data_IF_211582802891
#
_entry.id   IF_211582802891
#
_cell.length_a   1.000
_cell.length_b   1.000
_cell.length_c   1.000
_cell.angle_alpha   90.00
_cell.angle_beta   90.00
_cell.angle_gamma   90.00
#
_symmetry.space_group_name_H-M   'P 1'
#
loop_
_entity.id
_entity.type
_entity.pdbx_description
1 polymer ?
#
# COMPACT_ATOMS: atom_id res chain seq x y z
N UNK A 1 -4.28 17.79 13.41
CA UNK A 1 -5.13 16.54 12.82
C UNK A 1 -3.61 14.95 13.49
N UNK A 2 -2.42 15.61 13.19
CA UNK A 2 -0.70 14.74 13.77
C UNK A 2 -1.38 14.22 15.28
N UNK A 3 -1.65 15.20 16.29
CA UNK A 3 -1.22 15.19 17.62
C UNK A 3 -2.52 13.95 17.87
N UNK A 4 -3.68 14.23 17.03
CA UNK A 4 -4.94 12.87 17.46
C UNK A 4 -4.23 11.52 17.38
N UNK A 5 -3.48 11.23 15.98
CA UNK A 5 -3.18 10.49 15.39
C UNK A 5 -1.90 9.84 16.39
N UNK A 6 -1.25 10.34 16.52
CA UNK A 6 0.19 9.97 18.06
C UNK A 6 -0.74 9.59 19.20
N UNK A 7 -2.04 10.18 20.22
CA UNK A 7 -2.48 9.93 20.81
C UNK A 7 -3.16 8.84 20.54
N UNK A 8 -4.12 8.60 19.60
CA UNK A 8 -4.95 7.34 19.36
C UNK A 8 -3.96 6.31 18.92
N UNK A 9 -2.82 5.95 18.11
CA UNK A 9 -1.84 5.05 17.77
C UNK A 9 -1.39 4.20 19.41
N UNK A 10 -1.13 5.02 20.31
CA UNK A 10 -0.50 5.02 21.38
C UNK A 10 -1.89 4.11 22.38
N UNK A 11 -2.43 4.20 22.10
CA UNK A 11 -3.97 3.19 22.52
C UNK A 11 -4.25 2.00 21.86
N UNK A 12 -2.99 1.50 21.00
CA UNK A 12 -3.27 0.04 19.70
C UNK A 12 -2.13 -0.86 20.37
N UNK A 13 -2.42 -2.04 20.25
CA UNK A 13 -0.86 -3.04 20.06
C UNK A 13 -0.85 -3.11 19.35
N UNK A 14 -1.21 -3.18 17.96
CA UNK A 14 -0.94 -3.30 16.91
C UNK A 14 -1.81 -2.12 15.72
N UNK A 15 -0.23 -1.71 14.93
CA UNK A 15 -0.78 -0.57 14.06
C UNK A 15 -0.02 -1.20 13.01
N UNK A 16 -0.91 -0.77 11.73
CA UNK A 16 -0.59 -1.05 10.32
C UNK A 16 -0.77 -0.03 9.27
N UNK A 17 0.24 0.13 8.71
CA UNK A 17 0.23 1.64 7.82
C UNK A 17 0.38 1.35 6.53
N UNK A 18 -0.40 1.82 5.65
CA UNK A 18 -0.53 1.32 3.85
C UNK A 18 -0.50 3.12 3.47
N UNK A 19 0.21 3.91 3.81
CA UNK A 19 -0.21 5.50 2.94
C UNK A 19 1.04 5.08 1.83
N UNK A 20 0.58 5.25 0.82
CA UNK A 20 1.37 5.16 -0.62
C UNK A 20 1.21 6.32 -1.02
N UNK A 21 2.20 6.75 -1.80
CA UNK A 21 1.65 7.90 -2.80
C UNK A 21 2.94 7.42 -4.06
N UNK A 22 2.01 7.35 -5.00
CA UNK A 22 3.43 6.91 -6.33
C UNK A 22 4.36 8.14 -7.03
N UNK A 23 4.92 7.46 -6.93
CA UNK A 23 6.89 8.26 -7.58
C UNK A 23 6.88 9.28 -6.45
N UNK A 24 6.71 9.11 -5.20
CA UNK A 24 6.83 10.23 -3.68
C UNK A 24 7.32 9.20 -2.63
N UNK A 25 7.92 9.85 -1.51
CA UNK A 25 8.28 9.49 -0.57
C UNK A 25 6.59 9.12 0.21
N UNK A 26 6.86 8.35 1.02
CA UNK A 26 5.74 7.75 1.84
C UNK A 26 5.85 9.11 2.67
N UNK A 27 4.53 9.58 3.53
CA UNK A 27 3.94 10.08 4.73
C UNK A 27 4.12 9.53 5.70
N UNK A 28 4.99 10.45 6.61
CA UNK A 28 5.27 10.22 8.35
C UNK A 28 4.00 10.06 9.10
N UNK A 29 3.37 9.18 9.34
CA UNK A 29 2.13 8.87 10.25
C UNK A 29 2.05 8.70 11.47
N UNK A 30 3.27 7.78 11.94
CA UNK A 30 3.82 7.10 13.29
C UNK A 30 5.05 8.11 13.05
N UNK A 31 5.14 8.93 14.33
CA UNK A 31 6.54 9.57 14.98
C UNK A 31 7.11 8.87 15.49
N UNK A 32 8.36 9.11 15.97
CA UNK A 32 9.16 8.13 17.10
C UNK A 32 8.71 8.56 18.59
N UNK A 33 8.12 9.44 18.73
CA UNK A 33 7.28 9.85 19.85
C UNK A 33 5.99 9.07 19.89
N UNK A 34 5.14 8.68 19.33
CA UNK A 34 4.13 8.23 19.07
C UNK A 34 4.44 6.55 19.73
N UNK A 35 5.60 6.09 18.76
CA UNK A 35 6.21 4.56 19.16
C UNK A 35 6.63 4.69 20.51
N UNK A 36 7.13 5.23 20.68
CA UNK A 36 7.92 5.79 22.39
C UNK A 36 6.52 5.77 23.54
N UNK A 37 5.33 6.46 23.26
CA UNK A 37 4.10 5.95 23.87
C UNK A 37 3.38 4.61 23.51
N UNK A 38 3.47 3.89 22.99
CA UNK A 38 3.11 2.45 22.59
C UNK A 38 3.54 1.93 24.07
N UNK A 39 2.85 0.46 24.29
CA UNK A 39 2.69 -0.42 25.06
C UNK A 39 3.80 -1.25 24.82
N UNK A 40 5.16 -1.90 25.59
CA UNK A 40 5.82 -2.39 25.75
C UNK A 40 5.13 -4.10 24.81
N UNK A 41 5.92 -4.45 23.81
CA UNK A 41 5.55 -5.90 22.73
C UNK A 41 4.76 -5.10 21.77
N UNK A 42 4.17 -3.77 21.35
CA UNK A 42 2.98 -3.48 20.27
C UNK A 42 3.98 -3.67 19.22
N UNK A 43 3.62 -3.61 18.24
CA UNK A 43 4.19 -4.16 16.80
C UNK A 43 3.48 -3.10 15.97
N UNK A 44 4.11 -2.37 14.96
CA UNK A 44 4.04 -1.39 13.81
C UNK A 44 4.72 -2.22 12.83
N UNK A 45 3.66 -2.64 11.59
CA UNK A 45 3.84 -3.69 10.47
C UNK A 45 3.57 -1.99 9.47
N UNK A 46 4.72 -1.82 8.79
CA UNK A 46 4.60 -0.93 7.75
C UNK A 46 4.74 -1.14 6.32
N UNK A 47 3.73 -1.29 5.66
CA UNK A 47 3.62 -1.70 4.33
C UNK A 47 4.29 -0.53 3.39
N UNK A 48 4.27 0.16 3.16
CA UNK A 48 5.04 1.66 2.87
C UNK A 48 6.82 1.42 2.91
N UNK A 49 7.01 0.67 3.34
CA UNK A 49 8.99 0.67 3.35
C UNK A 49 9.69 0.78 2.31
N UNK A 50 9.08 0.18 1.00
CA UNK A 50 9.97 0.64 -0.39
C UNK A 50 9.79 1.99 -1.07
N UNK A 51 8.56 2.36 -0.37
CA UNK A 51 8.77 4.16 -0.41
C UNK A 51 9.21 5.31 0.72
N UNK A 52 10.20 4.93 1.84
CA UNK A 52 10.42 5.08 2.30
C UNK A 52 10.11 4.96 4.20
N UNK A 53 8.55 4.63 4.20
CA UNK A 53 7.76 3.68 5.05
C UNK A 53 7.27 4.83 5.55
N UNK A 54 5.93 4.62 6.38
CA UNK A 54 4.94 5.47 7.25
C UNK A 54 5.30 5.95 8.76
N UNK A 55 5.99 4.87 8.94
CA UNK A 55 6.89 5.24 10.52
C UNK A 55 8.35 5.68 10.32
N UNK A 56 8.29 6.79 11.68
CA UNK A 56 9.48 7.02 11.24
C UNK A 56 10.96 6.36 11.67
N UNK A 57 10.87 5.53 12.57
CA UNK A 57 11.73 3.91 12.95
C UNK A 57 11.81 2.85 11.92
N UNK A 58 11.27 2.99 10.94
CA UNK A 58 11.00 2.38 9.92
C UNK A 58 12.18 2.60 9.41
N UNK A 59 12.59 0.73 9.15
CA UNK A 59 14.41 0.40 8.27
C UNK A 59 13.74 -0.41 7.63
N UNK A 60 13.84 0.29 6.14
CA UNK A 60 12.84 -0.62 4.90
C UNK A 60 13.79 -2.31 4.85
N UNK A 61 12.52 -3.18 4.88
CA UNK A 61 13.07 -4.41 4.61
C UNK A 61 13.47 -5.53 5.94
N UNK A 62 13.92 -4.56 6.84
CA UNK A 62 13.88 -4.78 8.04
C UNK A 62 13.18 -5.03 9.27
N UNK A 63 13.49 -6.17 9.86
CA UNK A 63 12.44 -5.86 11.77
C UNK A 63 13.28 -5.32 12.60
N UNK A 64 12.94 -4.64 13.11
CA UNK A 64 13.46 -3.48 14.58
C UNK A 64 12.99 -3.79 15.75
N UNK A 65 13.60 -3.67 16.66
CA UNK A 65 12.51 -3.47 17.66
C UNK A 65 13.02 -1.89 18.37
N UNK A 66 12.32 -0.72 18.60
CA UNK A 66 12.58 0.29 19.07
C UNK A 66 11.81 0.43 20.14
N UNK A 67 11.86 1.42 21.24
CA UNK A 67 11.26 1.55 22.75
C UNK A 67 10.31 0.36 23.12
N UNK A 68 10.90 -1.16 23.28
CA UNK A 68 10.04 -2.11 23.09
C UNK A 68 8.95 -2.34 22.44
N UNK A 69 9.09 -1.90 20.98
CA UNK A 69 7.82 -1.95 20.24
C UNK A 69 8.56 -2.42 19.06
N UNK A 70 8.15 -3.76 18.55
CA UNK A 70 8.21 -4.23 16.89
C UNK A 70 8.26 -3.57 15.90
N UNK A 71 8.98 -3.08 14.78
CA UNK A 71 8.81 -2.78 13.68
C UNK A 71 9.35 -3.18 12.41
N UNK A 72 8.21 -3.77 11.75
CA UNK A 72 8.47 -4.62 10.52
C UNK A 72 8.35 -3.62 9.92
N UNK A 73 9.15 -3.67 8.54
CA UNK A 73 8.75 -2.94 7.42
C UNK A 73 9.08 -3.72 5.99
N UNK A 74 8.51 -5.06 5.77
CA UNK A 74 8.64 -5.72 5.00
C UNK A 74 8.67 -5.44 3.10
N UNK A 75 9.37 -5.83 2.55
CA UNK A 75 9.51 -5.28 1.24
C UNK A 75 8.68 -6.82 0.34
N UNK A 76 8.56 -5.97 -1.06
CA UNK A 76 8.51 -7.12 -1.82
C UNK A 76 7.14 -8.08 -1.73
N UNK A 77 6.20 -7.49 -0.54
CA UNK A 77 5.35 -8.82 0.21
C UNK A 77 4.54 -10.02 -0.93
N UNK A 78 3.83 -9.07 -1.81
CA UNK A 78 3.49 -10.08 -3.25
C UNK A 78 4.74 -11.42 -3.55
N UNK A 79 5.68 -11.23 -3.51
CA UNK A 79 6.55 -12.27 -3.71
C UNK A 79 6.55 -13.44 -2.49
N UNK A 80 6.35 -12.95 -1.21
CA UNK A 80 5.98 -14.16 0.01
C UNK A 80 4.83 -14.76 -0.27
N UNK A 81 3.75 -14.26 -1.13
CA UNK A 81 2.05 -15.23 -0.75
C UNK A 81 2.39 -15.16 -2.56
N UNK A 82 2.99 -15.88 -3.66
CA UNK A 82 2.86 -15.50 -4.83
C UNK A 82 1.28 -15.93 -5.62
N UNK A 83 1.04 -17.45 -4.98
CA UNK A 83 -0.50 -17.72 -5.16
C UNK A 83 -1.85 -16.51 -5.18
N UNK A 84 -1.91 -16.07 -3.73
CA UNK A 84 -2.81 -14.68 -3.81
C UNK A 84 -2.35 -13.76 -4.52
N UNK A 85 -0.99 -13.25 -4.52
CA UNK A 85 -1.09 -11.98 -5.31
C UNK A 85 -1.45 -12.11 -6.70
N UNK A 86 -0.98 -13.37 -7.48
CA UNK A 86 -1.31 -13.96 -8.54
C UNK A 86 -2.46 -14.35 -8.80
N UNK A 87 -3.49 -14.54 -8.23
CA UNK A 87 -4.63 -14.77 -8.08
C UNK A 87 -5.61 -13.29 -8.14
N UNK A 88 -5.34 -12.30 -7.05
CA UNK A 88 -5.70 -10.92 -7.34
C UNK A 88 -5.44 -10.08 -8.60
N UNK A 89 -3.79 -10.50 -9.28
CA UNK A 89 -3.35 -9.12 -10.06
C UNK A 89 -4.77 -10.23 -11.36
N UNK A 90 -4.72 -11.72 -11.29
CA UNK A 90 -5.43 -12.27 -12.51
C UNK A 90 -7.29 -11.48 -12.71
N UNK A 91 -7.64 -11.32 -11.43
CA UNK A 91 -8.90 -10.81 -11.47
C UNK A 91 -8.70 -9.22 -12.21
N UNK A 92 -7.99 -8.36 -11.62
CA UNK A 92 -7.65 -6.99 -12.17
C UNK A 92 -7.66 -6.97 -14.16
N UNK A 93 -6.72 -7.98 -14.27
CA UNK A 93 -6.34 -8.04 -15.57
C UNK A 93 -7.78 -8.83 -16.34
N UNK A 94 -8.60 -9.67 -16.00
CA UNK A 94 -9.75 -10.23 -16.61
C UNK A 94 -10.67 -8.73 -16.04
N UNK A 95 -11.29 -8.27 -15.29
CA UNK A 95 -12.43 -6.76 -15.19
C UNK A 95 -11.69 -6.39 -16.34
N UNK A 96 -10.13 -5.90 -16.74
CA UNK A 96 -10.11 -5.24 -17.36
C UNK A 96 -10.60 -5.63 -18.89
N UNK A 97 -9.74 -6.48 -19.01
CA UNK A 97 -10.71 -7.59 -20.45
C UNK A 97 -12.15 -7.88 -20.82
N UNK A 98 -12.99 -7.35 -19.64
CA UNK A 98 -14.46 -7.65 -19.62
C UNK A 98 -14.41 -6.20 -20.01
N UNK A 99 -14.23 -4.94 -19.72
CA UNK A 99 -14.12 -3.54 -20.58
C UNK A 99 -13.83 -3.54 -21.49
N UNK A 100 -13.56 -3.87 -22.14
CA UNK A 100 -12.56 -4.15 -23.56
C UNK A 100 -13.80 -5.11 -24.52
N UNK A 101 -14.80 -5.80 -24.02
CA UNK A 101 -15.74 -6.79 -24.45
C UNK A 101 -16.94 -6.09 -25.14
N UNK A 102 -17.44 -6.34 -25.70
CA UNK A 102 -19.17 -5.87 -26.34
C UNK A 102 -19.38 -7.07 -25.59
N UNK A 103 -21.30 -7.13 -25.91
CA UNK A 103 -22.49 -8.15 -25.35
C UNK A 103 -22.29 -9.21 -26.36
N UNK A 104 -21.72 -9.34 -27.59
CA UNK A 104 -21.42 -10.48 -28.57
C UNK A 104 -19.95 -10.81 -27.88
N UNK A 105 -19.16 -10.07 -27.10
CA UNK A 105 -17.59 -11.06 -26.68
C UNK A 105 -16.42 -10.21 -27.38
N UNK A 106 -16.92 -10.00 -28.88
CA UNK A 106 -15.88 -8.76 -29.98
C UNK A 106 -15.13 -7.65 -28.91
N UNK A 107 -13.46 -7.76 -29.26
CA UNK A 107 -13.30 -6.48 -28.51
C UNK A 107 -13.64 -4.99 -29.43
N UNK A 108 -14.15 -4.11 -28.48
CA UNK A 108 -15.09 -3.10 -29.37
C UNK A 108 -14.76 -2.32 -27.43
N UNK A 109 -13.81 -1.97 -27.45
CA UNK A 109 -13.35 -0.83 -26.16
C UNK A 109 -14.07 0.38 -26.16
N UNK A 110 -15.00 0.86 -25.31
CA UNK A 110 -15.35 1.88 -25.10
C UNK A 110 -14.47 3.08 -24.61
N UNK A 111 -13.89 4.09 -25.12
CA UNK A 111 -12.88 5.06 -25.01
C UNK A 111 -13.86 6.13 -24.13
N UNK A 112 -14.69 6.08 -24.12
CA UNK A 112 -15.17 7.41 -22.88
C UNK A 112 -15.32 6.69 -21.41
N UNK A 113 -15.01 5.51 -21.35
CA UNK A 113 -14.95 4.65 -20.06
C UNK A 113 -13.18 5.23 -19.68
N UNK A 114 -13.51 5.69 -18.37
CA UNK A 114 -12.17 6.31 -17.79
C UNK A 114 -11.04 5.45 -17.34
N UNK A 115 -11.51 4.22 -17.07
CA UNK A 115 -10.16 3.50 -17.30
C UNK A 115 -9.51 2.90 -18.06
N UNK A 116 -10.28 2.57 -19.50
CA UNK A 116 -9.36 2.45 -21.04
C UNK A 116 -8.80 3.50 -21.37
N UNK A 117 -9.24 4.65 -20.88
CA UNK A 117 -8.87 6.10 -21.43
C UNK A 117 -7.50 5.77 -20.92
N UNK A 118 -7.27 5.75 -19.95
CA UNK A 118 -6.05 6.51 -18.97
C UNK A 118 -5.29 4.92 -19.45
N UNK A 119 -5.73 3.68 -19.31
CA UNK A 119 -4.85 2.58 -19.41
C UNK A 119 -3.99 2.52 -21.06
N UNK A 120 -4.61 3.14 -21.87
CA UNK A 120 -4.20 2.97 -23.01
C UNK A 120 -2.75 3.84 -23.23
N UNK A 121 -1.83 3.67 -23.70
CA UNK A 121 -0.30 3.70 -23.75
C UNK A 121 -0.27 4.35 -25.35
N UNK A 122 -0.81 3.74 -25.84
CA UNK A 122 -0.48 3.86 -27.39
C UNK A 122 -1.45 4.01 -28.48
N UNK A 123 -2.72 5.14 -27.86
CA UNK A 123 -3.86 5.79 -28.60
C UNK A 123 -3.01 7.19 -28.90
N UNK A 124 -2.41 7.98 -29.85
CA UNK A 124 -2.46 9.69 -29.56
C UNK A 124 -2.76 10.02 -29.03
N UNK A 125 -2.43 11.07 -28.20
CA UNK A 125 -2.96 12.08 -27.21
C UNK A 125 -3.47 13.70 -28.65
N UNK A 126 -4.79 13.36 -29.47
CA UNK A 126 -5.25 14.19 -30.11
C UNK A 126 -5.81 15.53 -29.75
#
# INVERSE_FOLDING_TARGET
>A
QQRRLEEAITGFDVVITTANVPGRKAPTLVTAAAVKGMRPGSVVVDLAGESGGNCELTEPGEVVVKHDVTIAAPLNLPATMPEHASELYARNVSALLELMLDESGAVAPNWDDEVLAKSCVTRGRD
#
